data_IF_589183021926
#
_entry.id   IF_589183021926
#
_cell.length_a   1.000
_cell.length_b   1.000
_cell.length_c   1.000
_cell.angle_alpha   90.00
_cell.angle_beta   90.00
_cell.angle_gamma   90.00
#
_symmetry.space_group_name_H-M   'P 1'
#
loop_
_entity.id
_entity.type
_entity.pdbx_description
1 polymer ?
#
# COMPACT_ATOMS: atom_id res chain seq x y z
N UNK A 1 19.01 2.73 -22.75
CA UNK A 1 18.01 2.03 -23.24
C UNK A 1 17.01 2.87 -23.74
N UNK A 2 16.05 2.29 -24.64
CA UNK A 2 14.76 2.82 -24.79
C UNK A 2 13.61 2.45 -23.67
N UNK A 3 13.05 3.59 -23.01
CA UNK A 3 12.24 3.19 -21.86
C UNK A 3 10.83 2.42 -22.20
N UNK A 4 10.54 1.39 -21.24
CA UNK A 4 9.59 0.64 -21.38
C UNK A 4 8.27 1.58 -21.79
N UNK A 5 7.06 0.88 -21.97
CA UNK A 5 5.96 1.98 -21.94
C UNK A 5 4.64 0.99 -21.74
N UNK A 6 3.58 1.19 -20.92
CA UNK A 6 2.33 0.42 -20.98
C UNK A 6 1.52 0.15 -22.31
N UNK A 7 1.13 -0.95 -22.27
CA UNK A 7 0.41 -1.20 -23.60
C UNK A 7 -0.98 0.08 -23.96
N UNK A 8 -1.34 -0.43 -22.27
CA UNK A 8 -2.61 0.60 -22.48
C UNK A 8 -3.12 1.21 -21.04
N UNK A 9 -3.75 1.98 -21.48
CA UNK A 9 -4.23 3.04 -20.50
C UNK A 9 -4.73 2.47 -19.26
N UNK A 10 -5.59 1.40 -19.48
CA UNK A 10 -6.01 0.29 -18.00
C UNK A 10 -4.68 -0.52 -17.90
N UNK A 11 -4.39 -0.93 -18.66
CA UNK A 11 -2.62 -1.45 -17.60
C UNK A 11 -2.33 0.02 -16.68
N UNK A 12 -2.38 0.55 -17.31
CA UNK A 12 -0.94 1.73 -16.14
C UNK A 12 -2.08 1.77 -14.93
N UNK A 13 -3.82 2.15 -15.24
CA UNK A 13 -4.05 2.50 -14.44
C UNK A 13 -4.59 1.22 -13.23
N UNK A 14 -4.29 0.39 -13.56
CA UNK A 14 -4.52 -1.13 -12.51
C UNK A 14 -3.20 -1.47 -11.76
N UNK A 15 -2.22 -1.47 -12.88
CA UNK A 15 -0.26 -1.62 -12.18
C UNK A 15 -0.46 -0.56 -11.24
N UNK A 16 -0.61 0.50 -11.29
CA UNK A 16 -0.53 1.73 -10.32
C UNK A 16 -1.80 2.13 -8.82
N UNK A 17 -2.74 1.68 -9.18
CA UNK A 17 -3.73 1.44 -8.08
C UNK A 17 -3.54 0.08 -7.70
N UNK A 18 -3.19 -0.88 -7.96
CA UNK A 18 -2.71 -2.27 -7.36
C UNK A 18 -0.98 -2.22 -6.28
N UNK A 19 -0.37 -1.08 -7.25
CA UNK A 19 0.72 -0.54 -6.04
C UNK A 19 0.35 -0.32 -4.56
N UNK A 20 -0.77 0.73 -4.54
CA UNK A 20 -1.68 1.81 -3.96
C UNK A 20 -2.20 0.64 -3.05
N UNK A 21 -3.27 -0.30 -3.89
CA UNK A 21 -4.05 -1.18 -3.22
C UNK A 21 -3.64 -2.17 -2.63
N UNK A 22 -3.12 -2.22 -1.50
CA UNK A 22 -2.02 -3.24 -0.43
C UNK A 22 -2.95 -3.50 0.87
N UNK A 23 -2.10 -4.27 1.68
CA UNK A 23 -2.24 -4.56 3.22
C UNK A 23 -3.06 -3.56 3.91
N UNK A 24 -2.77 -2.36 3.04
CA UNK A 24 -3.31 -0.74 4.13
C UNK A 24 -4.58 -0.51 3.90
N UNK A 25 -5.05 -0.88 2.74
CA UNK A 25 -6.53 -0.95 2.41
C UNK A 25 -7.29 -1.92 2.93
N UNK A 26 -7.11 -2.85 3.21
CA UNK A 26 -7.54 -4.39 3.44
C UNK A 26 -7.26 -4.57 5.19
N UNK A 27 -6.53 -3.95 5.65
CA UNK A 27 -6.02 -4.86 6.73
C UNK A 27 -5.96 -3.45 8.30
N UNK A 28 -5.49 -2.28 7.74
CA UNK A 28 -4.71 -0.72 8.81
C UNK A 28 -6.16 0.07 8.26
N UNK A 29 -6.76 0.15 7.42
CA UNK A 29 -8.02 0.95 7.07
C UNK A 29 -8.96 0.58 8.01
N UNK A 30 -9.73 -0.28 7.93
CA UNK A 30 -11.06 -0.87 8.94
C UNK A 30 -10.11 -0.90 10.40
N UNK A 31 -9.53 -1.59 10.84
CA UNK A 31 -8.54 -1.20 11.90
C UNK A 31 -8.47 0.09 12.34
N UNK A 32 -8.15 1.54 11.78
CA UNK A 32 -7.95 2.35 12.20
C UNK A 32 -9.35 2.76 11.89
N UNK A 33 -10.28 2.15 11.58
CA UNK A 33 -11.44 3.00 11.31
C UNK A 33 -12.41 2.89 12.30
N UNK A 34 -11.65 1.65 13.09
CA UNK A 34 -12.51 0.62 14.13
C UNK A 34 -12.26 1.61 15.32
N UNK A 35 -11.53 1.82 15.49
CA UNK A 35 -10.23 2.73 16.68
C UNK A 35 -11.04 4.30 16.96
N UNK A 36 -11.03 4.78 15.49
CA UNK A 36 -11.34 6.51 15.55
C UNK A 36 -12.82 6.89 14.94
N UNK A 37 -13.81 5.97 14.97
CA UNK A 37 -15.39 6.29 15.47
C UNK A 37 -15.86 5.92 14.41
N UNK A 38 -15.42 4.85 13.54
CA UNK A 38 -16.20 4.72 12.28
C UNK A 38 -16.91 5.80 11.30
N UNK A 39 -17.67 5.93 11.05
CA UNK A 39 -17.94 6.79 9.52
C UNK A 39 -17.45 8.37 9.42
N UNK A 40 -17.29 8.87 10.84
CA UNK A 40 -16.95 10.11 11.00
C UNK A 40 -15.20 10.33 10.55
N UNK A 41 -14.26 9.10 11.05
CA UNK A 41 -13.44 8.83 10.43
C UNK A 41 -13.19 9.23 8.66
N UNK A 42 -14.09 8.01 8.47
CA UNK A 42 -14.07 7.69 7.17
C UNK A 42 -14.45 9.06 6.33
N UNK A 43 -15.20 9.92 6.79
CA UNK A 43 -15.28 11.45 6.21
C UNK A 43 -14.03 12.20 6.23
N UNK A 44 -13.28 11.98 7.23
CA UNK A 44 -12.07 12.95 7.24
C UNK A 44 -11.28 12.27 6.37
N UNK A 45 -11.10 11.26 6.42
CA UNK A 45 -10.24 9.96 5.25
C UNK A 45 -10.00 10.79 3.89
N UNK A 46 -11.43 10.45 3.86
CA UNK A 46 -12.08 10.86 1.48
C UNK A 46 -11.43 12.61 1.88
N UNK A 47 -11.88 13.41 3.14
CA UNK A 47 -11.41 14.85 2.62
C UNK A 47 -9.75 15.06 2.55
N UNK A 48 -9.02 14.16 3.66
CA UNK A 48 -7.51 14.61 3.29
C UNK A 48 -6.71 13.47 2.00
N UNK A 49 -7.45 12.40 1.66
CA UNK A 49 -6.90 11.89 0.47
C UNK A 49 -6.42 12.53 -0.94
N UNK A 50 -8.32 13.42 -0.80
CA UNK A 50 -8.06 14.92 -1.98
C UNK A 50 -7.14 15.45 -1.64
N UNK A 51 -6.99 16.56 -0.50
CA UNK A 51 -6.45 17.48 -0.23
C UNK A 51 -4.71 16.88 -0.32
N UNK A 52 -4.60 15.85 0.32
CA UNK A 52 -3.20 16.21 0.32
C UNK A 52 -2.49 14.49 -0.36
N UNK A 53 -3.19 13.00 -0.57
CA UNK A 53 -2.22 12.11 -1.23
C UNK A 53 -2.71 12.30 -2.60
N UNK A 54 -4.16 13.20 -3.06
CA UNK A 54 -3.60 13.20 -4.76
C UNK A 54 -2.94 13.82 -4.98
N UNK A 55 -2.56 15.13 -4.74
CA UNK A 55 -1.83 16.58 -4.82
C UNK A 55 -0.35 15.51 -5.22
N UNK A 56 0.05 15.30 -3.77
CA UNK A 56 1.47 14.11 -3.63
C UNK A 56 1.73 12.88 -4.93
N UNK A 57 0.60 12.04 -5.25
CA UNK A 57 0.38 11.37 -6.26
C UNK A 57 0.97 11.76 -7.71
N UNK A 58 0.35 13.24 -7.60
CA UNK A 58 0.36 13.75 -8.87
C UNK A 58 1.74 14.08 -9.24
N UNK A 59 2.74 14.67 -8.34
CA UNK A 59 3.99 15.01 -7.72
C UNK A 59 4.37 13.88 -8.39
N UNK A 60 4.63 12.49 -8.01
CA UNK A 60 5.33 11.80 -8.00
C UNK A 60 4.71 10.98 -9.61
N UNK A 61 4.05 11.05 -9.87
CA UNK A 61 3.33 10.96 -11.57
C UNK A 61 4.50 11.76 -12.45
N UNK A 62 4.30 12.89 -12.10
CA UNK A 62 4.87 14.04 -12.94
C UNK A 62 6.48 14.04 -13.06
N UNK A 63 6.58 13.77 -11.77
CA UNK A 63 8.23 13.72 -11.87
C UNK A 63 8.96 11.93 -12.51
N UNK A 64 8.36 11.23 -12.88
CA UNK A 64 8.55 10.56 -13.50
C UNK A 64 8.43 9.95 -14.77
N UNK A 65 7.29 10.91 -14.95
CA UNK A 65 6.59 11.22 -17.03
C UNK A 65 7.69 12.13 -17.35
N UNK A 66 7.93 13.10 -16.90
CA UNK A 66 8.97 14.33 -16.89
C UNK A 66 10.34 13.75 -17.40
N UNK A 67 10.15 13.04 -16.97
CA UNK A 67 12.12 12.60 -16.72
C UNK A 67 12.28 11.50 -17.38
N UNK A 68 11.02 10.52 -17.35
CA UNK A 68 11.27 9.34 -18.20
C UNK A 68 12.79 7.99 -17.85
N UNK A 69 12.82 8.52 -16.49
CA UNK A 69 13.73 7.82 -15.78
C UNK A 69 13.47 7.45 -14.23
N UNK A 70 14.28 6.15 -13.51
CA UNK A 70 13.68 5.78 -12.05
C UNK A 70 14.38 6.69 -11.25
N UNK A 71 14.21 6.99 -9.88
CA UNK A 71 14.31 7.71 -8.96
C UNK A 71 15.25 8.58 -8.95
N UNK A 72 16.77 8.13 -9.10
CA UNK A 72 17.99 9.11 -8.85
C UNK A 72 18.14 9.59 -10.11
N UNK A 73 17.99 8.67 -11.05
CA UNK A 73 17.91 9.81 -12.52
C UNK A 73 16.88 10.35 -12.83
N UNK A 74 15.56 10.46 -12.35
CA UNK A 74 14.64 11.06 -12.78
C UNK A 74 14.81 12.48 -11.94
N UNK A 75 15.50 12.43 -10.58
CA UNK A 75 16.01 13.62 -10.06
C UNK A 75 16.69 14.53 -10.96
N UNK A 76 17.96 13.77 -11.40
CA UNK A 76 19.15 14.40 -11.90
C UNK A 76 18.73 15.04 -13.42
N UNK A 77 17.33 14.34 -13.98
CA UNK A 77 17.46 15.06 -15.31
C UNK A 77 16.88 16.14 -15.13
N UNK A 78 15.82 16.71 -13.87
CA UNK A 78 15.05 17.45 -13.84
C UNK A 78 15.36 18.93 -12.85
N UNK A 79 16.41 18.17 -11.83
CA UNK A 79 17.49 19.17 -11.42
C UNK A 79 17.99 20.06 -11.90
N UNK A 80 18.08 21.28 -11.62
CA UNK A 80 19.29 22.27 -11.46
C UNK A 80 20.26 22.10 -11.47
N UNK A 81 21.26 22.78 -12.03
CA UNK A 81 22.70 22.28 -12.29
C UNK A 81 22.99 22.62 -10.83
N UNK A 82 23.90 21.87 -10.42
CA UNK A 82 24.69 22.29 -8.77
C UNK A 82 23.79 21.86 -8.07
N UNK A 83 22.55 21.34 -7.87
CA UNK A 83 21.57 20.96 -7.15
C UNK A 83 21.85 19.65 -6.20
N UNK A 84 20.99 19.10 -5.70
CA UNK A 84 21.42 17.91 -4.92
C UNK A 84 20.31 17.16 -4.70
N UNK A 85 19.15 17.55 -5.09
CA UNK A 85 18.22 16.85 -5.26
C UNK A 85 17.90 15.28 -5.46
N UNK A 86 18.70 14.79 -6.27
CA UNK A 86 19.03 13.45 -6.68
C UNK A 86 19.10 12.51 -5.23
N UNK A 87 19.67 13.12 -4.23
CA UNK A 87 20.45 12.19 -3.32
C UNK A 87 18.73 11.51 -2.77
N UNK A 88 17.78 12.50 -2.55
CA UNK A 88 16.14 11.91 -2.32
C UNK A 88 16.14 10.02 -3.16
N UNK A 89 16.42 10.48 -4.58
CA UNK A 89 16.49 8.98 -4.86
C UNK A 89 16.75 7.75 -4.36
N UNK A 90 17.85 8.08 -3.83
CA UNK A 90 18.53 7.17 -3.02
C UNK A 90 18.05 6.30 -1.77
N UNK A 91 17.28 7.41 -1.00
CA UNK A 91 16.24 7.27 0.30
C UNK A 91 15.15 6.57 -0.25
N UNK A 92 14.69 6.69 -1.29
CA UNK A 92 13.52 6.63 -1.77
C UNK A 92 13.61 5.23 -2.30
N UNK A 93 14.83 4.44 -3.19
CA UNK A 93 14.96 3.48 -3.26
C UNK A 93 15.62 2.66 -2.21
N UNK A 94 15.88 3.29 -1.43
CA UNK A 94 16.41 2.22 0.33
C UNK A 94 15.07 2.29 1.06
N UNK A 95 13.84 2.83 0.72
CA UNK A 95 12.57 2.74 1.57
C UNK A 95 12.10 1.81 0.74
N UNK A 96 12.59 1.28 -0.56
CA UNK A 96 11.82 0.22 -1.39
C UNK A 96 11.99 -0.95 -1.01
N UNK A 97 13.45 -0.94 -0.04
CA UNK A 97 13.95 -2.55 0.07
C UNK A 97 13.59 -2.47 1.57
N UNK A 98 13.37 -1.72 2.05
CA UNK A 98 13.29 -1.50 4.04
C UNK A 98 11.54 -2.16 3.78
N UNK A 99 10.52 -1.10 2.67
CA UNK A 99 9.68 -1.96 2.43
C UNK A 99 9.57 -3.22 2.57
N UNK A 100 9.96 -3.78 1.51
CA UNK A 100 10.27 -5.25 0.57
C UNK A 100 10.54 -6.31 1.96
N UNK A 101 11.57 -6.00 2.80
CA UNK A 101 11.99 -6.67 4.36
C UNK A 101 10.90 -7.06 4.91
N UNK A 102 9.98 -6.74 5.46
CA UNK A 102 8.78 -7.09 6.22
C UNK A 102 7.37 -7.43 5.08
N UNK A 103 7.60 -6.95 3.63
CA UNK A 103 6.22 -6.86 3.59
C UNK A 103 6.41 -7.62 2.57
N UNK A 104 7.27 -8.71 2.28
CA UNK A 104 7.48 -9.86 1.82
C UNK A 104 6.99 -11.07 2.64
N UNK A 105 7.54 -10.89 3.81
CA UNK A 105 7.08 -11.68 5.27
C UNK A 105 5.54 -12.22 5.27
N UNK A 106 4.52 -10.72 5.31
CA UNK A 106 3.31 -10.88 5.42
C UNK A 106 2.47 -10.81 4.43
N UNK A 107 3.00 -11.11 3.06
CA UNK A 107 2.77 -11.45 1.76
C UNK A 107 1.91 -12.61 1.52
N UNK A 108 3.50 -13.13 2.27
CA UNK A 108 3.40 -14.96 2.75
C UNK A 108 2.54 -14.90 3.62
N UNK A 109 2.00 -14.79 4.80
CA UNK A 109 1.32 -14.80 5.36
C UNK A 109 0.02 -14.68 4.98
N UNK A 110 -0.29 -14.15 4.02
CA UNK A 110 -1.72 -14.10 3.07
C UNK A 110 -1.80 -15.54 2.28
N UNK A 111 -0.80 -15.39 1.76
CA UNK A 111 -0.44 -17.22 0.69
C UNK A 111 -0.50 -18.47 1.62
N UNK A 112 -0.26 -18.57 2.77
CA UNK A 112 -0.46 -19.63 3.96
C UNK A 112 -1.79 -19.26 4.65
N UNK A 113 -2.37 -18.43 4.95
CA UNK A 113 -3.50 -18.60 4.79
C UNK A 113 -4.67 -19.05 3.59
N UNK A 114 -4.34 -18.54 2.60
CA UNK A 114 -5.09 -18.99 1.94
C UNK A 114 -5.08 -20.90 1.46
N UNK A 115 -3.79 -21.16 1.31
CA UNK A 115 -3.52 -22.79 1.48
C UNK A 115 -4.27 -23.66 2.53
N UNK A 116 -3.91 -22.67 3.92
CA UNK A 116 -4.48 -23.53 5.12
C UNK A 116 -6.20 -23.53 4.65
N UNK A 117 -6.88 -22.78 4.14
CA UNK A 117 -8.17 -22.56 3.90
C UNK A 117 -8.83 -23.81 3.11
N UNK A 118 -7.88 -23.76 1.93
CA UNK A 118 -8.39 -24.47 1.11
C UNK A 118 -8.18 -25.86 1.34
N UNK A 119 -7.19 -26.39 2.02
CA UNK A 119 -6.32 -27.57 2.61
C UNK A 119 -7.28 -27.51 3.71
N UNK A 120 -8.28 -27.05 4.11
CA UNK A 120 -9.05 -27.24 5.45
C UNK A 120 -8.49 -27.81 6.62
N UNK A 121 -7.33 -26.94 6.53
CA UNK A 121 -6.53 -26.85 8.18
C UNK A 121 -7.64 -25.92 8.90
N UNK A 122 -8.60 -25.10 8.82
CA UNK A 122 -9.14 -24.24 9.60
C UNK A 122 -10.65 -25.37 9.43
N UNK A 123 -10.96 -25.87 10.25
CA UNK A 123 -12.29 -26.83 10.85
C UNK A 123 -13.14 -25.66 11.03
N UNK A 124 -14.82 -26.22 10.78
CA UNK A 124 -15.77 -25.35 11.33
C UNK A 124 -15.91 -25.79 12.97
N UNK A 125 -16.38 -24.85 13.72
CA UNK A 125 -16.85 -24.54 14.86
C UNK A 125 -15.35 -24.66 15.62
N UNK A 126 -14.02 -24.26 15.33
CA UNK A 126 -12.91 -23.68 16.00
C UNK A 126 -13.41 -23.07 17.13
N UNK A 127 -12.80 -22.87 18.09
CA UNK A 127 -12.87 -21.76 18.69
C UNK A 127 -11.70 -20.58 18.58
N UNK A 128 -12.17 -19.42 19.47
CA UNK A 128 -10.69 -17.95 19.04
C UNK A 128 -10.14 -18.87 19.49
N UNK A 129 -9.31 -19.46 19.95
CA UNK A 129 -7.78 -20.12 20.85
C UNK A 129 -7.16 -20.55 20.15
N UNK A 130 -7.82 -21.79 19.63
CA UNK A 130 -7.69 -22.73 18.59
C UNK A 130 -7.33 -22.44 16.60
N UNK A 131 -7.71 -20.91 16.64
CA UNK A 131 -8.08 -20.08 15.59
C UNK A 131 -6.90 -19.63 15.50
N UNK A 132 -6.47 -18.43 17.10
CA UNK A 132 -5.11 -17.95 17.37
C UNK A 132 -3.72 -18.68 17.34
N UNK A 133 -4.12 -19.89 17.76
CA UNK A 133 -2.94 -20.89 17.56
C UNK A 133 -2.35 -21.39 15.87
N UNK A 134 -3.08 -21.34 14.93
CA UNK A 134 -2.48 -21.54 13.77
C UNK A 134 -1.79 -20.36 13.24
N UNK A 135 -2.11 -19.04 13.39
CA UNK A 135 -1.01 -17.89 13.30
C UNK A 135 0.02 -17.66 14.55
N UNK A 136 -0.19 -18.02 16.04
CA UNK A 136 1.32 -18.61 16.64
C UNK A 136 2.02 -19.73 16.24
N UNK A 137 2.08 -20.50 15.78
CA UNK A 137 2.01 -21.46 15.41
C UNK A 137 2.93 -21.26 13.77
N UNK A 138 2.31 -20.37 13.19
CA UNK A 138 3.18 -20.08 11.88
C UNK A 138 4.01 -19.03 12.45
N UNK A 139 4.43 -17.80 13.14
CA UNK A 139 5.01 -17.37 13.18
C UNK A 139 6.20 -17.68 14.09
N UNK A 140 6.16 -18.89 15.21
CA UNK A 140 6.56 -19.79 15.97
C UNK A 140 7.61 -20.66 14.85
N UNK A 141 7.21 -20.82 13.65
CA UNK A 141 7.89 -22.02 12.46
C UNK A 141 8.64 -21.05 11.82
N UNK A 142 10.10 -20.90 11.80
CA UNK A 142 10.86 -20.37 10.90
C UNK A 142 11.02 -20.52 9.39
N UNK A 143 10.90 -21.99 9.07
CA UNK A 143 10.76 -22.68 8.12
C UNK A 143 9.35 -22.37 7.63
N UNK A 144 8.48 -22.37 7.95
CA UNK A 144 7.26 -22.13 7.61
C UNK A 144 7.14 -20.85 7.19
N UNK A 145 7.64 -19.96 7.81
CA UNK A 145 7.67 -18.15 7.48
C UNK A 145 8.57 -18.32 6.41
N UNK A 146 9.57 -18.59 6.40
CA UNK A 146 10.71 -18.96 5.38
C UNK A 146 9.86 -19.43 4.23
N UNK A 147 9.74 -20.41 3.86
CA UNK A 147 8.60 -21.16 2.57
C UNK A 147 8.17 -20.24 2.26
N UNK A 148 6.80 -19.66 3.12
CA UNK A 148 5.72 -18.51 2.35
C UNK A 148 6.97 -17.35 1.88
N UNK A 149 7.77 -17.22 2.41
CA UNK A 149 8.33 -15.53 2.28
C UNK A 149 9.30 -15.68 0.90
N UNK A 150 10.20 -16.50 0.67
CA UNK A 150 10.28 -17.10 0.04
C UNK A 150 9.99 -17.25 -1.60
N UNK A 151 9.24 -18.29 -1.28
CA UNK A 151 7.92 -18.14 -2.75
C UNK A 151 7.26 -17.22 -3.31
N UNK A 152 6.83 -16.20 -2.10
CA UNK A 152 6.48 -14.81 -2.42
C UNK A 152 7.84 -13.57 -3.34
N UNK A 153 8.84 -14.10 -3.11
CA UNK A 153 9.88 -13.00 -3.81
C UNK A 153 9.96 -13.67 -4.39
N UNK A 154 10.31 -15.09 -4.83
CA UNK A 154 10.84 -15.66 -6.33
C UNK A 154 9.41 -15.63 -7.55
N UNK A 155 8.78 -16.08 -6.96
CA UNK A 155 7.46 -15.61 -7.38
C UNK A 155 7.19 -13.85 -8.32
N UNK A 156 7.33 -12.94 -7.35
CA UNK A 156 7.28 -11.66 -7.91
C UNK A 156 8.26 -11.74 -8.50
N UNK A 157 9.54 -11.77 -8.59
CA UNK A 157 10.92 -11.72 -9.28
C UNK A 157 10.55 -12.18 -10.78
N UNK A 158 10.13 -13.83 -10.63
CA UNK A 158 10.00 -14.29 -11.92
C UNK A 158 8.66 -13.60 -12.57
N UNK A 159 7.81 -12.63 -12.19
CA UNK A 159 6.46 -12.01 -13.03
C UNK A 159 7.49 -10.52 -13.38
N UNK A 160 8.17 -10.27 -12.63
CA UNK A 160 9.02 -8.89 -12.98
C UNK A 160 10.21 -8.97 -13.67
N UNK A 161 11.03 -10.14 -14.35
CA UNK A 161 11.27 -10.87 -15.81
C UNK A 161 11.44 -10.70 -16.92
N UNK A 162 9.68 -11.04 -16.99
CA UNK A 162 9.38 -11.15 -17.85
C UNK A 162 9.10 -9.63 -18.31
N UNK A 163 9.24 -8.66 -17.76
CA UNK A 163 9.17 -7.17 -18.28
C UNK A 163 8.10 -6.70 -18.22
N UNK A 164 7.54 -5.52 -18.61
CA UNK A 164 6.40 -4.74 -18.59
C UNK A 164 4.80 -4.96 -19.01
N UNK A 165 5.69 -5.16 -19.28
CA UNK A 165 4.32 -5.64 -20.82
C UNK A 165 3.48 -6.93 -20.70
N UNK A 166 4.69 -8.23 -20.65
CA UNK A 166 3.88 -9.37 -20.60
C UNK A 166 4.34 -9.75 -19.21
N UNK A 167 4.92 -9.16 -17.99
CA UNK A 167 5.19 -9.49 -16.89
C UNK A 167 3.88 -8.88 -16.10
N UNK A 168 4.38 -7.81 -15.95
CA UNK A 168 3.32 -6.85 -14.58
C UNK A 168 2.16 -6.24 -15.21
N UNK A 169 2.01 -5.84 -16.15
CA UNK A 169 0.98 -5.29 -16.83
C UNK A 169 -0.07 -6.42 -17.03
N UNK A 170 0.33 -7.74 -17.70
CA UNK A 170 -0.46 -8.69 -17.82
C UNK A 170 -0.76 -9.21 -16.56
N UNK A 171 -0.14 -9.79 -15.76
CA UNK A 171 -0.30 -10.01 -14.28
C UNK A 171 -0.99 -9.38 -13.09
N UNK A 172 -0.83 -7.77 -13.49
CA UNK A 172 -1.77 -7.19 -12.67
C UNK A 172 -2.89 -6.75 -13.10
N UNK A 173 -3.03 -7.03 -14.47
CA UNK A 173 -4.37 -6.76 -15.51
C UNK A 173 -5.31 -7.87 -14.48
N UNK A 174 -5.21 -8.55 -14.68
CA UNK A 174 -5.33 -10.18 -14.27
C UNK A 174 -5.97 -10.44 -12.84
N UNK A 175 -5.23 -10.13 -11.77
CA UNK A 175 -4.73 -10.12 -10.11
C UNK A 175 -5.69 -8.86 -9.88
N UNK A 176 -6.03 -7.36 -10.49
CA UNK A 176 -7.01 -6.38 -9.88
C UNK A 176 -8.63 -6.64 -10.59
N UNK A 177 -8.44 -7.26 -11.87
CA UNK A 177 -9.64 -7.65 -12.53
C UNK A 177 -10.69 -8.50 -11.48
N UNK A 178 -9.62 -10.01 -10.91
CA UNK A 178 -10.08 -10.82 -10.00
C UNK A 178 -10.19 -10.32 -8.74
N UNK A 179 -9.51 -9.54 -8.09
CA UNK A 179 -9.71 -8.41 -6.64
C UNK A 179 -10.98 -7.77 -6.69
N UNK A 180 -10.73 -6.86 -8.15
CA UNK A 180 -12.50 -6.07 -7.52
C UNK A 180 -13.59 -7.13 -7.66
N UNK A 181 -13.74 -8.18 -8.34
CA UNK A 181 -14.92 -9.24 -8.73
C UNK A 181 -14.80 -9.72 -7.23
N UNK A 182 -13.61 -10.00 -6.74
CA UNK A 182 -14.12 -10.65 -5.07
C UNK A 182 -14.52 -9.99 -4.21
N UNK A 183 -13.59 -8.65 -4.11
CA UNK A 183 -14.33 -7.77 -3.08
C UNK A 183 -16.21 -7.31 -3.04
N UNK A 184 -15.99 -7.41 -4.31
CA UNK A 184 -17.64 -7.25 -4.10
C UNK A 184 -18.57 -8.62 -3.91
N UNK A 185 -18.47 -9.50 -4.30
CA UNK A 185 -19.03 -10.66 -3.84
C UNK A 185 -18.56 -10.87 -2.22
N UNK A 186 -17.79 -10.61 -1.63
CA UNK A 186 -17.29 -11.14 0.12
C UNK A 186 -18.00 -9.79 0.45
N UNK A 187 -18.16 -8.32 -0.17
CA UNK A 187 -19.09 -7.88 0.15
C UNK A 187 -20.78 -7.51 0.38
N UNK A 188 -21.00 -7.90 -0.65
CA UNK A 188 -22.57 -8.50 -0.61
C UNK A 188 -22.56 -9.73 0.62
N UNK A 189 -21.73 -10.49 0.35
CA UNK A 189 -22.22 -11.67 1.22
C UNK A 189 -22.02 -10.90 3.05
N UNK A 190 -21.19 -10.42 3.26
CA UNK A 190 -20.80 -9.58 4.61
C UNK A 190 -22.06 -8.55 4.80
N UNK A 191 -22.77 -7.91 3.65
CA UNK A 191 -23.95 -7.42 4.43
C UNK A 191 -25.26 -8.15 4.37
N UNK A 192 -25.35 -9.67 3.64
CA UNK A 192 -26.54 -9.91 3.87
C UNK A 192 -26.83 -11.02 5.52
N UNK A 193 -25.29 -10.85 6.30
CA UNK A 193 -25.30 -11.52 7.37
C UNK A 193 -26.62 -11.05 8.07
N UNK A 194 -26.78 -11.75 9.01
CA UNK A 194 -27.83 -11.81 10.42
C UNK A 194 -26.61 -10.79 11.01
N UNK A 195 -27.45 -9.57 11.83
CA UNK A 195 -26.77 -8.82 12.51
C UNK A 195 -25.82 -7.63 12.06
N UNK A 196 -25.47 -7.69 10.39
CA UNK A 196 -24.75 -7.15 9.51
C UNK A 196 -25.07 -5.49 9.83
N UNK A 197 -26.36 -5.31 9.92
CA UNK A 197 -26.69 -3.55 10.10
C UNK A 197 -26.21 -2.89 11.35
N UNK A 198 -25.65 -3.45 12.43
CA UNK A 198 -24.87 -2.46 13.33
C UNK A 198 -23.79 -2.25 12.54
N UNK A 199 -23.15 -2.94 12.28
CA UNK A 199 -21.42 -2.74 11.99
C UNK A 199 -21.98 -2.02 10.52
N UNK A 200 -22.98 -1.82 9.53
CA UNK A 200 -22.94 -1.09 7.90
C UNK A 200 -23.16 0.11 9.29
N UNK A 201 -24.28 0.45 10.38
CA UNK A 201 -24.11 1.54 10.87
C UNK A 201 -23.16 2.30 11.69
N UNK A 202 -21.99 1.58 12.13
CA UNK A 202 -20.95 2.17 12.84
C UNK A 202 -20.37 2.68 11.40
N UNK A 203 -20.17 1.84 10.72
CA UNK A 203 -19.33 2.09 9.13
C UNK A 203 -19.54 3.36 8.46
N UNK A 204 -20.76 3.56 8.21
CA UNK A 204 -21.37 4.76 6.98
C UNK A 204 -21.95 5.64 7.91
N UNK A 205 -22.06 5.63 9.42
CA UNK A 205 -23.24 6.84 9.52
C UNK A 205 -22.19 7.38 10.45
N UNK A 206 -22.06 8.91 9.94
CA UNK A 206 -21.46 9.61 10.94
C UNK A 206 -21.86 9.90 12.48
N UNK A 207 -21.03 9.46 13.50
CA UNK A 207 -21.60 9.56 14.96
C UNK A 207 -20.61 10.14 15.87
N UNK A 208 -21.01 11.50 15.97
CA UNK A 208 -20.19 12.41 16.83
C UNK A 208 -19.89 11.89 18.24
N UNK A 209 -21.12 11.10 19.00
CA UNK A 209 -20.50 10.88 20.41
C UNK A 209 -19.23 9.81 20.59
N UNK A 210 -19.30 9.27 18.88
CA UNK A 210 -17.76 8.35 19.14
C UNK A 210 -16.48 9.51 19.24
N UNK A 211 -16.56 10.45 18.39
CA UNK A 211 -16.06 11.32 18.39
C UNK A 211 -14.83 11.99 19.86
N UNK A 212 -16.52 12.39 20.68
CA UNK A 212 -16.35 12.82 22.21
C UNK A 212 -15.28 11.53 23.35
N UNK A 213 -15.37 10.74 22.40
CA UNK A 213 -14.71 9.66 23.23
C UNK A 213 -13.75 8.93 22.75
N UNK A 214 -13.15 9.27 21.49
CA UNK A 214 -11.70 9.46 20.96
C UNK A 214 -10.62 10.54 21.11
N UNK A 215 -11.54 12.03 20.78
CA UNK A 215 -11.31 13.21 20.66
C UNK A 215 -10.72 13.25 19.15
N UNK A 216 -11.65 14.24 18.65
CA UNK A 216 -11.39 14.96 17.14
C UNK A 216 -10.12 15.21 17.10
N UNK A 217 -9.37 15.32 17.67
CA UNK A 217 -7.71 15.54 17.14
C UNK A 217 -6.87 14.14 16.81
N UNK A 218 -7.58 12.78 17.46
CA UNK A 218 -6.66 11.81 17.42
C UNK A 218 -7.55 11.28 16.10
N UNK A 219 -9.33 11.63 16.09
CA UNK A 219 -9.37 11.28 14.92
C UNK A 219 -8.73 11.93 13.63
N UNK A 220 -8.64 13.17 13.57
CA UNK A 220 -8.12 13.59 12.37
C UNK A 220 -6.53 13.37 12.03
N UNK A 221 -6.06 12.84 12.98
CA UNK A 221 -4.59 12.47 13.00
C UNK A 221 -4.45 11.43 12.36
N UNK A 222 -5.27 10.42 12.47
CA UNK A 222 -5.45 8.79 12.55
C UNK A 222 -5.79 9.17 11.04
N UNK A 223 -6.83 9.70 10.43
CA UNK A 223 -7.20 10.07 9.16
C UNK A 223 -6.48 10.63 8.49
N UNK A 224 -5.66 11.43 8.60
CA UNK A 224 -4.36 12.20 7.52
C UNK A 224 -3.68 11.49 7.04
N UNK A 225 -2.80 10.83 8.34
CA UNK A 225 -2.15 9.48 8.66
C UNK A 225 -2.55 7.94 7.25
N UNK A 226 -3.45 8.20 7.72
CA UNK A 226 -4.21 6.74 6.98
C UNK A 226 -4.42 7.82 5.29
N UNK A 227 -5.10 8.44 5.04
CA UNK A 227 -4.64 9.26 3.82
C UNK A 227 -3.51 9.17 3.05
N UNK A 228 -2.49 9.17 3.83
CA UNK A 228 -1.08 9.87 3.28
C UNK A 228 -0.81 7.76 3.10
N UNK A 229 -0.93 7.20 3.79
CA UNK A 229 -0.51 5.90 4.09
C UNK A 229 -0.83 5.22 3.13
N UNK A 230 -2.34 5.09 2.60
CA UNK A 230 -2.76 4.12 1.53
C UNK A 230 -2.28 4.15 0.06
N UNK A 231 -1.86 5.37 -0.14
CA UNK A 231 -1.33 5.70 -2.08
C UNK A 231 0.64 5.41 -1.74
N UNK A 232 1.00 4.75 -0.56
CA UNK A 232 2.62 4.45 -0.46
C UNK A 232 3.51 5.97 -1.07
N UNK A 233 3.03 6.90 -0.96
CA UNK A 233 3.93 7.84 -1.65
C UNK A 233 4.98 8.28 -1.06
N UNK A 234 6.49 8.66 -1.83
CA UNK A 234 7.32 8.91 -1.01
C UNK A 234 8.37 8.50 -1.13
N UNK A 235 8.44 7.42 -1.66
CA UNK A 235 9.27 6.30 -2.20
C UNK A 235 9.50 5.82 -3.37
N UNK A 236 8.81 6.61 -4.41
CA UNK A 236 9.39 6.91 -6.18
C UNK A 236 8.35 5.43 -6.83
N UNK A 237 7.00 4.99 -5.92
CA UNK A 237 6.54 3.72 -6.15
C UNK A 237 5.92 4.20 -7.42
N UNK A 238 5.27 5.13 -7.53
CA UNK A 238 4.04 5.83 -8.26
C UNK A 238 5.14 7.03 -9.23
N UNK A 239 6.14 7.21 -9.25
CA UNK A 239 6.82 7.39 -9.89
C UNK A 239 7.46 6.60 -11.16
N UNK A 240 7.69 5.23 -10.91
CA UNK A 240 8.03 4.87 -11.81
C UNK A 240 7.34 4.52 -12.90
N UNK A 241 6.24 4.25 -12.61
CA UNK A 241 4.84 4.25 -13.27
C UNK A 241 4.51 5.52 -13.97
N UNK A 242 4.53 6.95 -13.96
CA UNK A 242 4.84 8.04 -14.47
C UNK A 242 5.70 7.58 -15.74
N UNK A 243 7.14 7.50 -14.80
CA UNK A 243 8.11 7.15 -16.34
C UNK A 243 8.11 6.26 -17.70
N UNK A 244 6.72 5.60 -17.41
CA UNK A 244 6.29 4.42 -18.43
C UNK A 244 5.23 4.99 -19.01
N UNK A 245 4.59 6.19 -18.67
CA UNK A 245 3.01 6.60 -19.26
C UNK A 245 3.79 7.52 -20.64
N UNK A 246 2.95 7.21 -21.25
CA UNK A 246 2.81 8.52 -22.67
C UNK A 246 2.49 9.92 -22.01
N UNK A 247 2.37 10.74 -22.58
CA UNK A 247 1.76 12.06 -22.86
C UNK A 247 0.42 12.39 -23.00
N UNK A 248 -0.79 11.44 -23.89
CA UNK A 248 -1.71 11.65 -24.40
C UNK A 248 -2.84 12.16 -23.29
N UNK A 249 -2.49 11.59 -21.58
CA UNK A 249 -3.58 11.98 -20.89
C UNK A 249 -3.03 12.85 -19.86
N UNK A 250 -3.82 13.86 -19.31
CA UNK A 250 -3.77 14.59 -18.19
C UNK A 250 -3.38 13.81 -16.51
N UNK A 251 -1.88 14.18 -15.68
CA UNK A 251 -2.00 13.24 -14.89
C UNK A 251 -2.91 13.54 -14.23
N UNK A 252 -3.67 15.07 -13.35
CA UNK A 252 -4.96 15.04 -12.56
C UNK A 252 -5.85 14.27 -12.99
N UNK A 253 -6.24 13.58 -14.03
CA UNK A 253 -7.16 12.71 -14.22
C UNK A 253 -6.91 11.39 -13.47
N UNK A 254 -5.86 11.27 -14.74
CA UNK A 254 -5.48 9.71 -13.75
C UNK A 254 -5.21 9.40 -11.94
N UNK A 255 -4.51 10.34 -11.31
CA UNK A 255 -4.88 10.69 -10.36
C UNK A 255 -5.79 10.36 -9.48
N UNK A 256 -6.57 10.95 -9.84
CA UNK A 256 -8.54 10.72 -9.41
C UNK A 256 -8.74 9.46 -9.83
N UNK A 257 -8.32 8.72 -10.93
CA UNK A 257 -9.24 7.38 -10.93
C UNK A 257 -8.22 6.46 -10.20
N UNK A 258 -6.72 6.24 -10.27
CA UNK A 258 -6.07 5.60 -8.73
C UNK A 258 -6.34 5.97 -7.36
N UNK A 259 -6.89 6.69 -7.12
CA UNK A 259 -7.35 7.23 -6.16
C UNK A 259 -8.85 6.62 -5.63
N UNK A 260 -9.84 6.71 -6.47
CA UNK A 260 -10.75 6.07 -6.61
C UNK A 260 -11.11 5.00 -6.49
N UNK A 261 -10.21 4.07 -7.13
CA UNK A 261 -10.15 2.58 -7.06
C UNK A 261 -9.71 2.00 -5.88
N UNK A 262 -8.22 2.98 -5.50
CA UNK A 262 -7.80 2.69 -4.02
C UNK A 262 -8.49 2.88 -2.74
N UNK A 263 -9.90 4.01 -3.36
CA UNK A 263 -11.00 4.52 -2.27
C UNK A 263 -12.00 2.92 -2.01
N UNK A 264 -12.36 2.86 -3.26
CA UNK A 264 -13.17 1.95 -4.10
C UNK A 264 -13.06 0.25 -2.85
N UNK A 265 -11.91 0.20 -3.19
CA UNK A 265 -11.57 -1.16 -1.77
C UNK A 265 -11.25 -0.68 -0.86
N UNK A 266 -10.53 0.52 0.00
CA UNK A 266 -10.92 0.57 1.36
C UNK A 266 -12.24 0.19 1.67
N UNK A 267 -12.93 1.20 0.98
CA UNK A 267 -14.53 1.32 1.36
C UNK A 267 -14.83 0.01 1.73
N UNK A 268 -14.94 -0.93 0.31
CA UNK A 268 -15.43 -2.26 0.09
C UNK A 268 -15.10 -3.19 1.15
N UNK A 269 -13.57 -3.03 1.95
CA UNK A 269 -13.08 -3.87 2.73
C UNK A 269 -13.92 -3.95 4.34
N UNK A 270 -14.08 -2.33 4.23
CA UNK A 270 -15.13 -1.82 5.94
C UNK A 270 -16.25 -2.48 5.61
N UNK A 271 -16.61 -2.55 4.23
CA UNK A 271 -18.34 -2.94 3.66
C UNK A 271 -17.87 -5.03 4.07
N UNK A 272 -16.46 -5.56 4.39
CA UNK A 272 -16.79 -7.15 4.59
C UNK A 272 -16.43 -7.24 5.94
N UNK A 273 -16.01 -6.45 6.27
CA UNK A 273 -14.76 -6.60 7.89
C UNK A 273 -15.70 -6.30 8.74
N UNK A 274 -16.70 -4.98 8.63
CA UNK A 274 -17.81 -4.61 9.83
C UNK A 274 -18.89 -5.19 10.35
N UNK A 275 -19.64 -5.55 8.93
CA UNK A 275 -20.85 -6.25 9.48
C UNK A 275 -20.39 -7.79 9.69
N UNK A 276 -19.73 -8.66 9.16
CA UNK A 276 -19.26 -9.35 9.76
C UNK A 276 -18.44 -9.81 11.24
N UNK A 277 -17.61 -9.03 11.52
CA UNK A 277 -17.45 -8.59 13.09
C UNK A 277 -18.60 -8.27 13.76
N UNK A 278 -19.35 -7.72 13.50
CA UNK A 278 -20.54 -7.21 14.57
C UNK A 278 -21.58 -8.41 13.84
N UNK A 279 -22.00 -9.11 13.27
CA UNK A 279 -22.51 -10.27 13.17
C UNK A 279 -22.32 -11.48 13.96
N UNK A 280 -21.20 -11.33 14.37
CA UNK A 280 -20.29 -12.31 15.17
C UNK A 280 -19.88 -11.81 16.75
N UNK A 281 -20.18 -10.68 17.00
CA UNK A 281 -19.72 -9.96 18.19
C UNK A 281 -18.46 -9.75 18.59
N UNK A 282 -17.51 -9.89 17.58
CA UNK A 282 -16.17 -10.01 17.86
C UNK A 282 -15.43 -8.45 17.48
N UNK A 283 -14.71 -7.64 18.41
CA UNK A 283 -14.11 -6.72 17.91
C UNK A 283 -13.14 -6.14 17.20
N UNK A 284 -13.77 -5.06 16.55
CA UNK A 284 -12.46 -4.75 15.17
C UNK A 284 -11.05 -3.80 15.58
N UNK A 285 -10.69 -3.75 16.75
CA UNK A 285 -9.78 -2.80 16.85
C UNK A 285 -8.56 -3.94 17.85
N UNK A 286 -8.05 -5.06 17.40
CA UNK A 286 -6.91 -5.91 17.11
C UNK A 286 -5.88 -5.77 16.35
N UNK A 287 -5.41 -4.78 15.14
CA UNK A 287 -4.45 -4.74 14.33
C UNK A 287 -4.08 -6.43 13.57
N UNK A 288 -3.38 -7.08 13.63
CA UNK A 288 -2.92 -8.06 12.76
C UNK A 288 -3.47 -9.32 13.28
N UNK A 289 -4.16 -9.40 14.13
CA UNK A 289 -5.16 -10.20 15.05
C UNK A 289 -6.48 -10.42 14.29
N UNK A 290 -7.18 -9.09 13.67
CA UNK A 290 -8.03 -8.45 13.08
C UNK A 290 -7.71 -10.01 11.74
N UNK A 291 -7.06 -9.59 11.04
CA UNK A 291 -6.30 -10.59 9.72
C UNK A 291 -6.48 -11.91 10.15
N UNK A 292 -5.48 -12.58 11.00
CA UNK A 292 -5.12 -13.89 11.11
C UNK A 292 -5.71 -14.70 12.05
N UNK A 293 -6.50 -14.13 13.48
CA UNK A 293 -7.46 -14.53 14.29
C UNK A 293 -9.08 -13.94 14.66
N UNK A 294 -9.08 -12.92 14.04
CA UNK A 294 -10.71 -12.72 13.81
C UNK A 294 -11.22 -12.91 12.82
N UNK A 295 -11.36 -12.80 11.83
CA UNK A 295 -12.09 -13.20 10.91
C UNK A 295 -11.86 -14.81 10.06
N UNK A 296 -10.77 -15.04 10.53
CA UNK A 296 -10.84 -16.48 10.75
C UNK A 296 -11.55 -17.15 11.27
N UNK A 297 -11.49 -16.97 12.67
CA UNK A 297 -12.93 -17.38 13.31
C UNK A 297 -14.11 -17.28 13.40
N UNK A 298 -14.46 -15.94 12.53
CA UNK A 298 -15.77 -15.46 11.93
C UNK A 298 -16.02 -16.36 10.75
N UNK A 299 -15.15 -16.91 10.10
CA UNK A 299 -15.35 -17.57 8.82
C UNK A 299 -15.53 -19.44 9.32
N UNK A 300 -14.66 -19.69 10.16
CA UNK A 300 -14.94 -20.96 10.63
C UNK A 300 -16.57 -21.50 11.26
N UNK A 301 -17.25 -20.31 11.69
CA UNK A 301 -18.37 -20.50 12.08
C UNK A 301 -19.51 -19.59 11.70
N UNK A 302 -19.37 -19.62 10.45
CA UNK A 302 -20.27 -19.19 9.45
C UNK A 302 -20.31 -20.42 8.58
N UNK A 303 -21.68 -20.50 7.71
CA UNK A 303 -22.40 -21.18 6.92
C UNK A 303 -21.16 -21.29 5.32
N UNK A 304 -20.67 -22.32 5.47
CA UNK A 304 -19.52 -22.34 3.59
C UNK A 304 -18.42 -21.37 4.25
N UNK A 305 -17.94 -21.28 5.48
CA UNK A 305 -16.62 -20.36 5.86
C UNK A 305 -15.58 -21.08 5.37
N UNK A 306 -15.40 -22.01 4.71
CA UNK A 306 -14.00 -23.15 3.95
C UNK A 306 -14.09 -22.07 2.88
N UNK A 307 -15.03 -21.73 2.24
CA UNK A 307 -15.21 -21.08 0.76
C UNK A 307 -14.62 -19.86 1.13
N UNK A 308 -15.34 -18.95 1.87
CA UNK A 308 -15.79 -17.73 2.02
C UNK A 308 -14.38 -17.04 2.91
N UNK A 309 -13.57 -18.11 3.39
CA UNK A 309 -11.96 -17.96 4.16
C UNK A 309 -11.33 -17.96 2.78
N UNK A 310 -11.20 -19.04 2.00
CA UNK A 310 -10.79 -19.18 0.88
C UNK A 310 -10.90 -18.14 -0.08
N UNK A 311 -11.62 -17.33 -0.81
CA UNK A 311 -12.03 -16.31 -0.86
C UNK A 311 -11.53 -15.29 -1.08
N UNK A 312 -11.84 -15.01 0.85
CA UNK A 312 -10.80 -13.58 1.82
C UNK A 312 -9.64 -13.86 1.65
N UNK A 313 -8.77 -14.80 1.57
CA UNK A 313 -7.33 -14.70 1.69
C UNK A 313 -6.91 -14.72 0.22
N UNK A 314 -7.37 -15.53 -0.66
CA UNK A 314 -7.29 -15.42 -2.25
C UNK A 314 -7.58 -13.44 -2.66
N UNK A 315 -8.62 -13.29 -2.28
CA UNK A 315 -8.28 -11.81 -2.42
C UNK A 315 -7.08 -10.63 -1.73
N UNK A 316 -6.83 -11.03 -0.40
CA UNK A 316 -5.57 -10.56 0.48
C UNK A 316 -4.39 -11.14 -0.12
N UNK A 317 -4.04 -11.63 -0.82
CA UNK A 317 -2.43 -12.46 -1.59
C UNK A 317 -3.11 -11.46 -2.80
N UNK A 318 -3.97 -11.39 -3.68
CA UNK A 318 -3.42 -10.68 -4.63
C UNK A 318 -3.70 -9.14 -4.47
N UNK A 319 -4.03 -8.35 -3.40
CA UNK A 319 -3.74 -7.22 -3.17
C UNK A 319 -2.59 -7.16 -2.26
N UNK A 320 -1.64 -8.03 -1.47
CA UNK A 320 -0.34 -8.14 -0.76
C UNK A 320 0.37 -8.15 -2.29
N UNK A 321 0.39 -8.88 -3.22
CA UNK A 321 1.43 -9.84 -4.22
C UNK A 321 1.04 -8.34 -5.34
N UNK A 322 0.11 -7.49 -5.62
CA UNK A 322 0.19 -6.55 -6.71
C UNK A 322 1.21 -5.38 -6.36
N UNK A 323 1.32 -5.03 -4.86
CA UNK A 323 2.29 -4.21 -4.54
C UNK A 323 3.71 -4.56 -4.32
N UNK A 324 3.65 -5.78 -4.00
CA UNK A 324 5.24 -6.45 -4.12
C UNK A 324 5.74 -6.58 -5.54
N UNK A 325 4.78 -6.71 -6.48
CA UNK A 325 5.20 -6.86 -8.51
C UNK A 325 5.85 -5.60 -8.69
N UNK A 326 4.87 -4.01 -7.84
CA UNK A 326 4.91 -3.01 -8.34
C UNK A 326 6.61 -2.18 -7.86
N UNK A 327 6.48 -2.50 -6.61
CA UNK A 327 8.09 -2.45 -5.67
C UNK A 327 8.91 -3.11 -6.14
N UNK A 328 8.74 -4.24 -6.41
CA UNK A 328 10.31 -4.80 -7.56
C UNK A 328 10.43 -4.56 -8.44
N UNK A 329 9.42 -4.13 -9.66
CA UNK A 329 10.14 -3.15 -10.85
C UNK A 329 10.29 -1.87 -10.56
N UNK A 330 10.22 -1.01 -9.54
CA UNK A 330 10.37 -0.11 -9.26
C UNK A 330 11.97 -0.37 -8.86
N UNK A 331 12.73 -0.83 -7.94
CA UNK A 331 13.74 -1.79 -7.55
C UNK A 331 14.50 -2.12 -8.36
N UNK A 332 14.08 -3.02 -9.71
CA UNK A 332 14.51 -3.46 -10.99
C UNK A 332 14.62 -2.37 -12.12
N UNK A 333 14.27 -1.33 -11.89
CA UNK A 333 13.90 0.29 -13.16
C UNK A 333 15.18 0.74 -12.18
N UNK A 334 15.35 1.15 -10.92
CA UNK A 334 16.60 1.76 -10.80
C UNK A 334 17.94 0.75 -10.88
N UNK A 335 17.94 -0.27 -10.80
CA UNK A 335 18.94 -1.26 -11.11
C UNK A 335 19.79 -1.27 -12.22
N UNK A 336 18.80 -1.16 -13.27
CA UNK A 336 18.81 -1.38 -14.87
C UNK A 336 19.15 0.22 -15.63
N UNK A 337 18.75 0.96 -15.04
CA UNK A 337 18.60 2.58 -15.34
C UNK A 337 20.37 3.19 -14.69
N UNK A 338 20.88 2.61 -13.42
CA UNK A 338 21.83 3.44 -12.54
C UNK A 338 22.92 2.46 -13.02
N UNK A 339 22.65 0.71 -13.39
CA UNK A 339 23.77 0.22 -13.72
C UNK A 339 24.18 -0.18 -14.81
N UNK A 340 23.10 -0.68 -16.01
CA UNK A 340 22.78 -0.59 -17.05
C UNK A 340 22.60 -2.27 -17.42
N UNK A 341 22.68 -2.50 -16.06
CA UNK A 341 22.19 -4.46 -16.07
C UNK A 341 21.12 -4.64 -17.41
N UNK A 342 21.57 -6.22 -17.33
CA UNK A 342 19.80 -6.62 -18.33
C UNK A 342 18.96 -6.89 -17.06
N UNK A 343 17.80 -6.96 -17.21
CA UNK A 343 16.61 -7.19 -16.89
C UNK A 343 16.77 -8.64 -15.78
N UNK A 344 17.34 -10.14 -17.08
CA UNK A 344 16.91 -11.23 -15.72
C UNK A 344 18.37 -10.93 -14.62
N UNK A 345 19.34 -10.15 -15.36
CA UNK A 345 20.66 -10.40 -14.30
C UNK A 345 20.05 -9.36 -13.46
N UNK A 346 19.18 -8.33 -13.39
CA UNK A 346 18.62 -7.24 -11.93
C UNK A 346 17.71 -8.13 -11.50
N UNK A 347 17.19 -9.14 -12.01
CA UNK A 347 15.97 -10.00 -11.36
C UNK A 347 16.96 -10.69 -10.01
N UNK A 348 17.50 -11.44 -10.74
CA UNK A 348 18.51 -12.70 -9.89
C UNK A 348 19.01 -12.22 -8.82
N UNK A 349 19.72 -10.81 -9.08
CA UNK A 349 20.61 -9.96 -7.73
C UNK A 349 19.55 -9.45 -7.13
N UNK A 350 18.33 -8.80 -7.53
CA UNK A 350 17.81 -8.86 -6.49
C UNK A 350 16.66 -9.36 -5.86
N UNK A 351 16.48 -10.21 -6.22
CA UNK A 351 15.62 -11.39 -5.68
C UNK A 351 16.56 -12.46 -4.70
N UNK A 352 17.91 -12.40 -4.91
CA UNK A 352 19.03 -12.70 -3.79
C UNK A 352 19.11 -11.60 -2.86
N UNK A 353 19.22 -10.16 -3.15
CA UNK A 353 19.20 -9.43 -1.69
C UNK A 353 17.93 -9.59 -1.70
N UNK A 354 16.91 -9.40 -1.64
CA UNK A 354 15.43 -9.39 -0.92
C UNK A 354 15.49 -10.37 -0.12
N UNK A 355 16.02 -11.98 -0.69
CA UNK A 355 15.32 -13.06 0.28
C UNK A 355 16.17 -12.72 1.32
N UNK A 356 17.70 -12.31 1.78
CA UNK A 356 18.65 -11.80 2.49
C UNK A 356 18.23 -10.93 3.64
N UNK A 357 17.73 -9.99 2.77
CA UNK A 357 17.25 -8.39 4.24
C UNK A 357 16.16 -8.91 4.60
N UNK A 358 15.12 -9.60 4.03
CA UNK A 358 13.83 -10.18 4.42
C UNK A 358 13.85 -11.27 5.86
N UNK A 359 15.37 -12.15 5.70
CA UNK A 359 15.14 -13.06 7.03
C UNK A 359 14.96 -12.01 8.24
N UNK A 360 15.71 -11.26 8.66
CA UNK A 360 15.38 -10.80 9.69
C UNK A 360 14.11 -10.61 10.07
N UNK A 361 12.83 -10.31 9.59
CA UNK A 361 11.51 -10.48 9.94
C UNK A 361 10.69 -11.44 10.29
N UNK A 362 11.68 -12.43 9.58
CA UNK A 362 10.80 -13.70 9.62
C UNK A 362 11.84 -14.50 10.99
N UNK A 363 13.26 -14.07 11.39
CA UNK A 363 13.06 -14.19 12.22
C UNK A 363 13.03 -14.05 13.47
N UNK A 364 12.41 -12.60 13.36
CA UNK A 364 12.14 -11.94 14.73
C UNK A 364 11.14 -12.61 15.34
N UNK A 365 10.09 -13.00 15.14
CA UNK A 365 9.22 -13.60 15.64
C UNK A 365 9.26 -14.93 16.24
N UNK A 366 10.61 -15.99 16.22
CA UNK A 366 10.75 -17.38 16.58
C UNK A 366 12.69 -16.41 17.18
N UNK A 367 13.52 -17.38 16.50
CA UNK A 367 15.05 -17.52 16.66
C UNK A 367 15.54 -15.72 17.21
N UNK A 368 14.97 -14.67 17.17
CA UNK A 368 15.01 -13.26 17.32
C UNK A 368 14.04 -13.10 18.11
N UNK A 369 13.16 -13.39 18.67
CA UNK A 369 12.03 -12.90 19.21
C UNK A 369 12.24 -11.61 20.35
N UNK A 370 13.60 -11.84 21.26
CA UNK A 370 14.16 -11.00 21.99
C UNK A 370 14.89 -9.82 21.78
N UNK A 371 15.36 -9.75 20.16
CA UNK A 371 15.47 -8.50 19.18
C UNK A 371 14.65 -7.36 19.13
N UNK A 372 14.16 -6.49 20.05
CA UNK A 372 14.09 -5.01 20.00
C UNK A 372 14.76 -4.20 19.42
N UNK A 373 14.79 -3.70 18.48
CA UNK A 373 15.14 -2.45 17.82
C UNK A 373 14.69 -1.20 18.40
N UNK A 374 13.89 0.03 17.33
CA UNK A 374 13.60 0.78 17.68
C UNK A 374 12.52 1.26 18.31
N UNK A 375 12.75 1.48 20.02
CA UNK A 375 12.03 1.99 20.60
C UNK A 375 11.16 1.35 21.56
N UNK A 376 11.49 -0.20 21.26
CA UNK A 376 11.52 -1.58 22.12
C UNK A 376 10.72 -1.81 21.00
N UNK A 377 9.89 -1.66 19.87
CA UNK A 377 9.40 -2.85 18.73
C UNK A 377 10.22 -4.02 18.49
N UNK A 378 9.31 -4.51 18.12
CA UNK A 378 10.17 -6.17 17.23
C UNK A 378 10.71 -5.36 15.84
N UNK A 379 11.23 -7.06 15.21
CA UNK A 379 11.89 -6.71 13.82
C UNK A 379 10.89 -5.84 12.94
N UNK A 380 9.52 -6.41 12.35
CA UNK A 380 8.86 -6.37 11.63
C UNK A 380 8.44 -4.67 12.09
N UNK A 381 7.77 -4.53 13.19
CA UNK A 381 7.44 -2.93 13.37
C UNK A 381 8.49 -2.04 13.57
N UNK A 382 9.86 -2.62 14.08
CA UNK A 382 10.73 -1.28 13.51
C UNK A 382 10.83 -1.05 11.93
N UNK A 383 10.94 -2.29 10.96
CA UNK A 383 10.92 -1.90 9.73
C UNK A 383 9.62 -0.69 9.07
N UNK A 384 8.63 -1.56 9.71
CA UNK A 384 7.50 -0.54 9.30
C UNK A 384 7.49 0.53 9.78
N UNK A 385 7.91 0.93 10.90
CA UNK A 385 7.69 2.42 11.64
C UNK A 385 8.98 3.24 10.29
N UNK A 386 10.13 2.84 10.48
CA UNK A 386 11.17 3.56 9.37
C UNK A 386 10.76 4.02 8.24
N UNK A 387 9.52 3.31 7.89
CA UNK A 387 9.17 3.18 6.36
C UNK A 387 7.87 4.25 6.55
N UNK A 388 6.70 3.81 7.16
CA UNK A 388 5.48 4.46 7.39
C UNK A 388 5.69 5.72 7.90
N UNK A 389 6.15 5.96 9.04
CA UNK A 389 6.22 7.15 10.03
C UNK A 389 7.48 7.89 9.48
N UNK A 390 8.59 7.56 8.56
CA UNK A 390 9.79 8.57 8.49
C UNK A 390 9.92 9.05 6.82
N UNK A 391 10.05 7.26 6.66
CA UNK A 391 10.52 7.54 4.93
C UNK A 391 9.14 7.85 4.06
N UNK A 392 8.15 7.74 3.90
CA UNK A 392 7.11 8.24 3.17
C UNK A 392 6.60 9.27 3.22
N UNK A 393 5.93 9.93 4.63
CA UNK A 393 6.13 11.13 4.68
C UNK A 393 7.12 12.42 4.22
N UNK A 394 8.72 12.04 5.14
CA UNK A 394 9.91 13.02 4.67
C UNK A 394 10.01 13.24 3.15
N UNK A 395 9.72 12.03 2.44
CA UNK A 395 9.74 11.50 0.91
C UNK A 395 8.93 12.42 0.25
N UNK A 396 7.44 12.59 0.74
CA UNK A 396 6.55 12.91 -0.17
C UNK A 396 6.74 14.75 0.11
N UNK A 397 7.44 14.99 1.38
CA UNK A 397 7.82 16.23 1.62
C UNK A 397 8.66 16.56 0.75
N UNK A 398 9.85 16.03 0.33
CA UNK A 398 10.49 16.27 -0.65
C UNK A 398 10.31 16.34 -2.42
N UNK A 399 9.14 15.30 -2.46
CA UNK A 399 8.47 15.40 -3.62
C UNK A 399 7.94 17.01 -3.96
N UNK A 400 7.09 17.10 -2.66
CA UNK A 400 6.47 18.49 -2.72
C UNK A 400 7.62 19.75 -2.85
N UNK A 401 8.43 19.75 -2.35
CA UNK A 401 9.17 21.11 -1.97
C UNK A 401 10.28 21.16 -3.64
N UNK A 402 10.79 19.44 -3.87
CA UNK A 402 11.26 19.98 -5.45
C UNK A 402 9.96 20.52 -6.32
N UNK A 403 8.93 20.18 -6.38
CA UNK A 403 7.73 20.13 -7.65
C UNK A 403 7.41 21.71 -7.32
N UNK A 404 7.68 22.31 -5.89
CA UNK A 404 6.85 23.51 -6.08
C UNK A 404 7.94 24.60 -5.74
N UNK A 405 9.51 24.53 -5.19
CA UNK A 405 10.40 25.32 -4.91
C UNK A 405 10.88 26.06 -5.89
N UNK A 406 11.74 27.13 -5.80
CA UNK A 406 12.61 28.01 -7.10
C UNK A 406 13.84 26.80 -7.31
N UNK A 407 14.47 26.10 -6.20
CA UNK A 407 15.61 25.96 -6.24
C UNK A 407 15.32 24.48 -6.70
N UNK A 408 14.33 23.66 -7.02
CA UNK A 408 13.35 22.15 -7.07
C UNK A 408 12.95 22.59 -8.59
N UNK A 409 12.47 21.26 -9.28
CA UNK A 409 11.74 21.71 -10.60
C UNK A 409 11.15 23.12 -11.06
N UNK A 410 10.33 23.38 -9.93
CA UNK A 410 9.23 24.07 -10.04
C UNK A 410 8.32 23.85 -10.21
N UNK A 411 7.10 24.97 -9.80
CA UNK A 411 5.67 24.63 -9.99
C UNK A 411 5.09 24.69 -11.25
N UNK A 412 6.00 25.64 -12.47
CA UNK A 412 5.29 26.21 -13.33
C UNK A 412 5.60 24.80 -14.29
N UNK A 413 7.11 24.12 -13.79
CA UNK A 413 7.22 22.98 -14.86
C UNK A 413 6.64 21.81 -14.48
N UNK A 414 6.03 21.98 -13.16
CA UNK A 414 5.17 20.62 -12.51
C UNK A 414 4.30 20.80 -13.24
N UNK A 415 3.16 22.11 -13.05
CA UNK A 415 1.60 22.04 -13.69
C UNK A 415 1.44 22.16 -14.70
N UNK A 416 2.74 22.23 -15.99
CA UNK A 416 3.29 22.41 -16.93
C UNK A 416 2.84 20.70 -17.80
N UNK A 417 4.05 20.11 -17.12
CA UNK A 417 3.76 18.61 -17.07
C UNK A 417 2.44 17.54 -16.63
N UNK A 418 1.79 18.28 -15.32
CA UNK A 418 0.08 17.49 -14.99
C UNK A 418 -0.41 17.55 -15.97
N UNK A 419 -0.57 19.17 -17.02
CA UNK A 419 -1.71 19.11 -17.63
C UNK A 419 -1.79 18.72 -18.93
N UNK A 420 -0.01 18.42 -19.19
CA UNK A 420 0.00 17.68 -20.60
C UNK A 420 -0.90 16.72 -20.92
N UNK A 421 -1.77 16.75 -22.22
CA UNK A 421 -2.14 15.64 -22.73
C UNK A 421 -3.91 16.46 -22.47
N UNK A 422 -4.73 15.44 -22.92
CA UNK A 422 -6.02 15.47 -22.76
C UNK A 422 -6.95 14.63 -21.45
N UNK A 423 -7.78 15.64 -21.10
CA UNK A 423 -8.39 14.74 -19.68
C UNK A 423 -8.77 16.17 -18.35
N UNK A 424 -9.20 15.77 -17.44
CA UNK A 424 -8.82 16.84 -16.41
C UNK A 424 -7.75 17.55 -16.19
N UNK A 425 -7.85 18.50 -15.57
CA UNK A 425 -6.64 19.46 -15.87
C UNK A 425 -6.59 20.40 -14.58
N UNK A 426 -5.11 20.44 -13.45
CA UNK A 426 -4.96 21.28 -12.33
C UNK A 426 -4.93 22.40 -12.78
N UNK A 427 -5.61 23.04 -11.34
CA UNK A 427 -5.36 24.46 -11.81
C UNK A 427 -3.99 25.33 -11.04
N UNK A 428 -3.62 26.28 -11.87
CA UNK A 428 -1.97 26.76 -11.72
C UNK A 428 -2.78 27.71 -10.00
N UNK A 429 -4.18 28.12 -9.93
CA UNK A 429 -4.32 28.67 -9.06
C UNK A 429 -4.30 28.07 -7.27
N UNK A 430 -4.28 26.85 -7.45
CA UNK A 430 -3.65 25.74 -6.24
C UNK A 430 -2.02 26.44 -5.65
N UNK A 431 -0.90 26.97 -6.93
CA UNK A 431 0.58 27.07 -6.22
C UNK A 431 0.56 27.65 -4.91
N UNK A 432 -0.61 28.66 -4.31
CA UNK A 432 -0.47 29.21 -2.77
C UNK A 432 -0.75 27.73 -1.90
N UNK A 433 -1.79 26.99 -1.88
CA UNK A 433 -2.14 25.80 -1.52
C UNK A 433 -0.93 24.83 -1.20
N UNK A 434 -0.32 24.53 -2.69
CA UNK A 434 0.84 23.43 -2.47
C UNK A 434 2.06 24.24 -2.15
N UNK A 435 2.21 25.80 -1.64
CA UNK A 435 3.50 26.15 -1.46
C UNK A 435 3.84 26.39 0.07
N UNK A 436 2.83 26.80 0.96
CA UNK A 436 1.94 27.11 2.18
C UNK A 436 1.49 25.57 3.22
N UNK A 437 0.26 25.44 2.30
CA UNK A 437 -0.59 24.52 3.51
C UNK A 437 0.07 22.92 3.52
N UNK A 438 -0.03 22.88 2.40
CA UNK A 438 0.18 21.43 2.01
C UNK A 438 1.94 20.86 2.93
N UNK A 439 3.16 21.72 2.66
CA UNK A 439 4.28 21.12 3.84
C UNK A 439 3.96 21.39 4.61
N UNK A 440 2.75 22.14 5.44
CA UNK A 440 2.40 22.06 7.15
C UNK A 440 1.64 20.87 7.56
N UNK A 441 0.70 20.51 6.33
CA UNK A 441 0.09 19.10 6.63
C UNK A 441 0.90 17.75 6.85
N UNK A 442 1.71 17.65 5.70
CA UNK A 442 2.66 16.83 5.47
C UNK A 442 4.03 17.27 7.13
N UNK A 443 4.36 18.02 7.50
CA UNK A 443 5.37 18.22 8.33
C UNK A 443 4.22 17.98 9.52
N UNK A 444 2.90 18.10 9.82
CA UNK A 444 2.66 17.64 10.84
C UNK A 444 2.59 15.91 11.13
N UNK A 445 2.16 15.46 10.11
CA UNK A 445 2.20 14.02 9.70
C UNK A 445 3.50 13.29 10.46
N UNK A 446 4.49 14.19 10.23
CA UNK A 446 6.54 13.18 10.34
C UNK A 446 6.54 13.30 11.60
N UNK A 447 6.24 14.71 11.71
CA UNK A 447 6.36 15.13 13.49
C UNK A 447 5.66 14.31 14.21
N UNK A 448 3.80 13.98 13.99
CA UNK A 448 2.62 12.81 14.56
C UNK A 448 4.26 11.57 15.14
N UNK A 449 4.44 10.84 13.70
CA UNK A 449 4.60 9.44 13.32
C UNK A 449 5.98 9.61 14.32
N UNK A 450 6.80 10.58 14.85
CA UNK A 450 7.96 10.67 15.68
C UNK A 450 7.69 10.52 16.51
N UNK A 451 6.85 11.23 17.35
CA UNK A 451 6.46 11.04 18.67
C UNK A 451 5.77 10.08 19.08
#
# INVERSE_FOLDING_TARGET
>A
MKRESFKSRLGFLLVSAGCAIGIGNVWRFPYVVGENGGGIFVLFYLLFLVAMGLPVLTMELAVGRGSRKSAVLAYKELEKPKSKWHIHGWFAILGCYVLMMYYTTVSGWMVSYFYKFVTGEFKAGMDVDATGSVFSDLLADPKQMGFWMILTVIVGFIVCSRGLQNGLERISKIMMTALLVLIVVLAVHSITLSGAGEGLRFYLIPNLSTVEKVGIGNVISAAMNQAFFTLSLGVAAMEIFGSYMSKDHALAGEGVRICALDTFVAVMSGLIIFPACFSYGVEVTSGPKLIFVTLPNVFVNMAGGRIWGSLFFLFMTFASFSTVIAVFENIMSFAMDMFGWSRNKTAIINCIIILIVSLPCVLGYNVWSDLHLIGGRDVLDSEDFLVSNLLLPLGSLIYLLFCVTKWGWGFDNYIEEVNTGSGLKMSGKLKPYFRFVLPVLILIILIQGLL
#
